data_IF_165674380303
#
_entry.id   IF_165674380303
#
_cell.length_a   1.000
_cell.length_b   1.000
_cell.length_c   1.000
_cell.angle_alpha   90.00
_cell.angle_beta   90.00
_cell.angle_gamma   90.00
#
_symmetry.space_group_name_H-M   'P 1'
#
loop_
_entity.id
_entity.type
_entity.pdbx_description
1 polymer ?
#
# COMPACT_ATOMS: atom_id res chain seq x y z
N UNK A 1 75.07 -34.80 -36.88
CA UNK A 1 75.22 -33.94 -35.92
C UNK A 1 74.17 -33.20 -35.52
N UNK A 2 73.07 -32.81 -35.29
CA UNK A 2 73.08 -32.87 -33.49
C UNK A 2 72.85 -31.94 -33.34
N UNK A 3 71.60 -30.85 -33.46
CA UNK A 3 70.69 -30.06 -32.31
C UNK A 3 69.92 -29.61 -32.54
N UNK A 4 68.42 -30.27 -31.96
CA UNK A 4 67.04 -29.23 -31.92
C UNK A 4 67.18 -28.43 -30.58
N UNK A 5 66.97 -27.65 -30.20
CA UNK A 5 66.78 -26.35 -29.06
C UNK A 5 64.91 -26.99 -28.75
N UNK A 6 64.82 -27.82 -27.41
CA UNK A 6 63.68 -27.72 -27.24
C UNK A 6 64.34 -26.56 -25.63
N UNK A 7 63.33 -25.68 -25.79
CA UNK A 7 62.81 -24.21 -24.52
C UNK A 7 62.17 -24.72 -23.69
N UNK A 8 62.85 -25.01 -22.55
CA UNK A 8 62.13 -25.28 -21.08
C UNK A 8 61.16 -24.20 -20.85
N UNK A 9 59.84 -24.41 -20.82
CA UNK A 9 59.04 -23.48 -20.10
C UNK A 9 58.78 -23.73 -18.70
N UNK A 10 59.49 -22.60 -17.82
CA UNK A 10 59.32 -23.03 -16.70
C UNK A 10 58.26 -22.38 -15.79
N UNK A 11 57.72 -23.23 -15.45
CA UNK A 11 56.30 -22.99 -14.93
C UNK A 11 56.63 -22.07 -14.05
N UNK A 12 56.35 -21.04 -13.38
CA UNK A 12 56.49 -20.30 -12.27
C UNK A 12 55.01 -20.32 -11.59
N UNK A 13 55.19 -21.43 -10.43
CA UNK A 13 53.96 -21.77 -9.49
C UNK A 13 53.79 -20.24 -8.37
N UNK A 14 52.68 -19.79 -8.99
CA UNK A 14 52.48 -18.91 -7.61
C UNK A 14 52.07 -19.69 -6.67
N UNK A 15 52.74 -19.98 -5.78
CA UNK A 15 52.16 -20.13 -4.70
C UNK A 15 51.44 -19.40 -4.32
N UNK A 16 49.70 -19.23 -4.14
CA UNK A 16 48.64 -18.80 -3.56
C UNK A 16 48.77 -19.38 -2.32
N UNK A 17 49.14 -18.85 -1.10
CA UNK A 17 48.99 -19.03 0.08
C UNK A 17 47.94 -19.44 0.45
N UNK A 18 46.79 -20.29 0.97
CA UNK A 18 45.87 -20.57 1.01
C UNK A 18 45.99 -19.68 2.76
N UNK A 19 45.54 -18.88 3.06
CA UNK A 19 45.29 -18.32 4.29
C UNK A 19 44.88 -19.80 5.63
N UNK A 20 45.38 -19.68 6.46
CA UNK A 20 44.41 -21.26 7.01
C UNK A 20 43.11 -20.78 7.11
N UNK A 21 41.95 -21.65 6.86
CA UNK A 21 41.11 -21.63 7.36
C UNK A 21 41.06 -21.96 8.82
N UNK A 22 40.97 -20.41 9.43
CA UNK A 22 40.80 -20.99 10.65
C UNK A 22 38.97 -20.92 10.81
N UNK A 23 38.71 -21.95 11.87
CA UNK A 23 37.21 -22.34 12.24
C UNK A 23 37.10 -20.85 12.82
N UNK A 24 35.87 -20.36 12.60
CA UNK A 24 34.92 -19.53 13.30
C UNK A 24 33.81 -19.60 13.35
N UNK A 25 32.98 -18.99 14.25
CA UNK A 25 31.60 -19.01 14.41
C UNK A 25 30.76 -17.68 14.78
N UNK A 26 29.49 -17.37 14.70
CA UNK A 26 29.12 -16.19 14.50
C UNK A 26 27.76 -16.18 15.88
N UNK A 27 27.69 -15.60 17.05
CA UNK A 27 27.13 -15.52 18.01
C UNK A 27 26.31 -14.40 18.09
N UNK A 28 24.72 -14.53 18.71
CA UNK A 28 23.58 -13.40 18.95
C UNK A 28 23.63 -13.65 20.52
N UNK A 29 23.80 -12.29 20.96
CA UNK A 29 23.33 -11.70 21.72
C UNK A 29 22.97 -10.31 22.38
N UNK A 30 22.85 -10.18 23.45
CA UNK A 30 22.62 -8.27 24.04
C UNK A 30 23.95 -7.80 23.58
N UNK A 31 24.12 -5.83 22.98
CA UNK A 31 25.06 -5.67 22.93
C UNK A 31 25.34 -4.98 24.41
N UNK A 32 26.73 -5.81 24.55
CA UNK A 32 27.50 -5.48 25.61
C UNK A 32 28.35 -4.43 25.04
N UNK A 33 28.68 -3.38 26.33
CA UNK A 33 30.41 -2.54 25.61
C UNK A 33 31.04 -3.39 26.37
N UNK A 34 32.14 -3.44 25.41
CA UNK A 34 33.80 -4.29 25.80
C UNK A 34 34.30 -3.59 26.71
N UNK A 35 34.94 -4.53 27.75
CA UNK A 35 35.41 -4.35 29.03
C UNK A 35 36.79 -3.84 28.58
N UNK A 36 37.61 -4.43 27.56
CA UNK A 36 38.77 -3.76 27.02
C UNK A 36 38.82 -3.24 26.04
N UNK A 37 40.15 -2.45 25.36
CA UNK A 37 40.51 -1.86 23.93
C UNK A 37 40.05 -2.38 22.92
N UNK A 38 40.21 -4.13 23.32
CA UNK A 38 40.40 -4.84 22.08
C UNK A 38 38.95 -5.91 21.86
N UNK A 39 38.10 -5.12 22.03
CA UNK A 39 36.41 -5.30 22.16
C UNK A 39 35.77 -7.09 22.28
N UNK A 40 36.87 -7.31 23.40
CA UNK A 40 36.74 -8.55 23.89
C UNK A 40 35.23 -8.78 24.97
N UNK A 41 34.68 -10.05 25.34
CA UNK A 41 33.46 -9.54 26.11
C UNK A 41 33.97 -10.91 26.80
N UNK A 42 33.97 -11.36 27.98
CA UNK A 42 34.82 -12.22 28.84
C UNK A 42 33.60 -13.19 29.40
N UNK A 43 32.26 -12.37 29.71
CA UNK A 43 30.97 -13.49 30.34
C UNK A 43 30.17 -14.00 29.06
N UNK A 44 29.39 -14.94 29.75
CA UNK A 44 28.31 -15.39 28.78
C UNK A 44 27.11 -14.82 28.03
N UNK A 45 27.00 -14.84 27.16
CA UNK A 45 26.05 -13.62 26.63
C UNK A 45 24.72 -13.85 27.07
N UNK A 46 23.69 -13.04 27.22
CA UNK A 46 22.16 -12.94 27.40
C UNK A 46 21.72 -12.82 25.94
N UNK A 47 20.00 -12.87 26.41
CA UNK A 47 19.55 -12.47 25.18
C UNK A 47 19.15 -11.36 24.62
N UNK A 48 18.76 -10.56 23.81
CA UNK A 48 18.60 -9.14 23.17
C UNK A 48 17.04 -9.06 22.74
N UNK A 49 16.89 -8.28 23.44
CA UNK A 49 15.31 -7.27 23.21
C UNK A 49 15.27 -5.95 22.52
N UNK A 50 15.19 -5.87 21.38
CA UNK A 50 14.52 -4.35 20.91
C UNK A 50 13.75 -4.10 21.21
N UNK A 51 12.70 -3.23 21.39
CA UNK A 51 11.45 -2.45 21.48
C UNK A 51 11.07 -1.35 20.63
N UNK A 52 9.99 -1.29 19.46
CA UNK A 52 9.58 -0.06 18.96
C UNK A 52 8.62 0.09 18.25
N UNK A 53 8.27 1.89 17.84
CA UNK A 53 7.15 1.98 17.44
C UNK A 53 7.30 2.36 15.89
N UNK A 54 6.18 1.77 15.35
CA UNK A 54 6.31 1.92 13.76
C UNK A 54 5.13 2.61 13.57
N UNK A 55 5.76 3.68 12.83
CA UNK A 55 4.83 4.91 12.20
C UNK A 55 3.89 4.12 10.97
N UNK A 56 2.89 4.49 10.95
CA UNK A 56 1.64 4.09 9.98
C UNK A 56 1.31 4.94 8.79
N UNK A 57 1.44 4.55 8.14
CA UNK A 57 0.62 5.43 6.77
C UNK A 57 -1.13 5.66 6.92
N UNK A 58 -1.14 6.89 6.48
CA UNK A 58 -2.33 7.71 6.58
C UNK A 58 -3.34 6.45 5.02
N UNK A 59 -4.49 5.51 5.49
CA UNK A 59 -5.34 4.78 4.97
C UNK A 59 -6.74 5.55 4.65
N UNK A 60 -6.79 5.37 3.44
CA UNK A 60 -8.26 5.85 2.73
C UNK A 60 -9.09 4.86 2.36
N UNK A 61 -10.27 5.14 2.82
CA UNK A 61 -11.36 4.14 3.13
C UNK A 61 -12.00 3.84 1.62
N UNK A 62 -11.99 2.62 1.06
CA UNK A 62 -12.69 2.62 -0.40
C UNK A 62 -13.36 0.92 -0.27
N UNK A 63 -14.45 0.81 -1.04
CA UNK A 63 -15.46 -0.07 -0.94
C UNK A 63 -15.37 -0.84 -2.48
N UNK A 64 -13.87 -1.34 -2.44
CA UNK A 64 -13.17 -2.19 -3.50
C UNK A 64 -13.40 -3.70 -2.83
N UNK A 65 -13.51 -4.30 -3.86
CA UNK A 65 -14.14 -6.06 -4.49
C UNK A 65 -12.41 -6.85 -3.80
N UNK A 66 -11.51 -6.40 -4.25
CA UNK A 66 -10.36 -7.08 -4.51
C UNK A 66 -9.12 -6.33 -3.59
N UNK A 67 -7.83 -7.41 -2.95
CA UNK A 67 -7.20 -6.60 -2.45
C UNK A 67 -6.68 -5.38 -2.99
N UNK A 68 -6.11 -4.34 -2.14
CA UNK A 68 -5.16 -3.60 -2.64
C UNK A 68 -4.42 -3.06 -1.61
N UNK A 69 -3.15 -2.83 -1.95
CA UNK A 69 -2.04 -1.66 -1.68
C UNK A 69 -2.83 -0.38 -1.06
N UNK A 70 -2.71 0.31 0.62
CA UNK A 70 -3.04 1.08 1.35
C UNK A 70 -1.61 1.60 1.40
N UNK A 71 -0.46 1.60 1.84
CA UNK A 71 0.13 2.70 2.06
C UNK A 71 1.30 1.30 2.75
N UNK A 72 2.62 2.21 2.63
CA UNK A 72 4.06 1.49 3.10
C UNK A 72 4.62 2.60 4.20
N UNK A 73 4.49 2.18 5.18
CA UNK A 73 6.11 2.58 6.14
C UNK A 73 7.43 2.04 6.25
N UNK A 74 8.25 3.12 6.51
CA UNK A 74 9.66 2.89 6.64
C UNK A 74 9.56 2.57 8.21
N UNK A 75 10.93 1.84 8.36
CA UNK A 75 11.15 1.94 9.86
C UNK A 75 12.98 1.66 9.78
N UNK A 76 13.71 2.83 10.25
CA UNK A 76 14.82 2.15 10.32
C UNK A 76 15.45 1.61 12.39
N UNK A 77 16.39 0.84 12.00
CA UNK A 77 16.60 0.84 13.47
C UNK A 77 18.21 0.35 13.81
N UNK A 78 19.15 1.08 14.75
CA UNK A 78 20.35 0.91 14.41
C UNK A 78 21.10 0.81 15.80
N UNK A 79 21.76 -0.74 16.33
CA UNK A 79 22.15 -1.29 17.53
C UNK A 79 22.96 -0.65 17.79
N UNK A 80 24.12 0.35 17.18
CA UNK A 80 25.19 0.70 17.22
C UNK A 80 24.67 2.51 18.14
N UNK A 81 23.58 2.92 17.94
CA UNK A 81 23.11 4.60 18.38
C UNK A 81 22.55 4.40 19.94
N UNK A 82 21.56 3.34 19.49
CA UNK A 82 20.84 3.27 21.04
C UNK A 82 21.37 2.59 22.07
N UNK A 83 21.08 3.77 23.03
CA UNK A 83 21.71 4.07 24.42
C UNK A 83 21.65 2.91 25.45
N UNK A 84 20.97 2.00 25.11
CA UNK A 84 20.50 0.89 25.38
C UNK A 84 20.24 -0.60 24.94
N UNK A 85 20.83 -1.94 25.57
CA UNK A 85 20.29 -2.87 24.92
C UNK A 85 19.32 -3.23 23.76
N UNK A 86 20.36 -3.26 22.66
CA UNK A 86 20.44 -3.74 21.64
C UNK A 86 20.94 -5.51 20.73
N UNK A 87 20.74 -5.71 19.88
CA UNK A 87 21.25 -6.73 19.48
C UNK A 87 22.35 -6.79 19.10
N UNK A 88 23.68 -7.44 19.59
CA UNK A 88 25.06 -7.69 19.51
C UNK A 88 25.28 -9.17 18.78
N UNK A 89 25.84 -8.48 17.62
CA UNK A 89 26.44 -9.62 17.02
C UNK A 89 28.39 -10.21 17.24
N UNK A 90 28.59 -11.39 17.53
CA UNK A 90 30.09 -11.73 18.78
C UNK A 90 30.50 -12.69 17.45
N UNK A 91 31.60 -13.03 17.54
CA UNK A 91 32.42 -14.40 17.34
C UNK A 91 33.43 -14.52 17.77
N UNK A 92 33.84 -15.95 17.63
CA UNK A 92 34.58 -16.26 18.36
C UNK A 92 35.76 -17.47 17.80
N UNK A 93 36.52 -18.39 17.95
CA UNK A 93 36.95 -19.53 17.06
C UNK A 93 36.77 -21.30 17.53
N UNK A 94 35.72 -21.13 17.79
CA UNK A 94 35.49 -22.24 18.73
C UNK A 94 34.24 -22.60 17.32
N UNK A 95 34.10 -23.90 16.69
CA UNK A 95 33.10 -24.37 15.74
C UNK A 95 33.83 -23.87 14.45
N UNK A 96 32.58 -24.32 13.34
CA UNK A 96 32.56 -23.53 12.45
C UNK A 96 31.19 -23.39 11.51
N UNK A 97 30.55 -22.48 12.52
CA UNK A 97 29.09 -21.63 12.28
C UNK A 97 28.93 -20.17 11.37
N UNK A 98 28.32 -20.44 10.25
CA UNK A 98 28.30 -19.06 9.84
C UNK A 98 26.71 -18.58 9.39
N UNK A 99 25.37 -19.74 9.64
CA UNK A 99 24.55 -19.69 9.31
C UNK A 99 23.21 -18.89 10.07
N UNK A 100 22.56 -17.95 10.00
CA UNK A 100 21.65 -17.21 10.90
C UNK A 100 19.83 -17.58 10.03
N UNK A 101 19.48 -17.20 11.71
CA UNK A 101 18.17 -17.96 11.13
C UNK A 101 17.36 -16.61 11.76
N UNK A 102 16.88 -15.99 10.89
CA UNK A 102 15.43 -15.13 11.61
C UNK A 102 14.13 -15.39 10.89
N UNK A 103 13.49 -15.59 12.63
CA UNK A 103 11.88 -16.22 12.48
C UNK A 103 11.17 -15.17 12.61
N UNK A 104 9.93 -15.79 12.74
CA UNK A 104 8.64 -14.46 12.76
C UNK A 104 7.81 -15.07 13.54
N UNK A 105 7.34 -14.19 14.42
CA UNK A 105 5.93 -14.93 15.21
C UNK A 105 4.68 -14.18 14.15
N UNK A 106 4.54 -13.64 13.47
CA UNK A 106 3.53 -13.20 12.79
C UNK A 106 2.32 -14.41 12.24
N UNK A 107 1.19 -13.93 12.57
CA UNK A 107 0.04 -15.33 11.91
C UNK A 107 0.05 -14.82 10.79
N UNK A 108 0.36 -15.88 9.80
CA UNK A 108 -0.18 -15.90 8.14
C UNK A 108 -1.24 -15.85 8.63
N UNK A 109 -1.53 -15.01 7.40
CA UNK A 109 -3.13 -14.91 6.79
C UNK A 109 -3.65 -16.05 5.90
N UNK A 110 -3.04 -16.51 5.50
CA UNK A 110 -2.82 -18.06 4.40
C UNK A 110 -3.16 -16.85 2.66
N UNK A 111 -2.92 -16.09 2.63
CA UNK A 111 -2.86 -15.31 1.38
C UNK A 111 -1.38 -14.22 1.14
N UNK A 112 -1.47 -14.32 -0.44
CA UNK A 112 -0.65 -13.55 -1.24
C UNK A 112 -0.76 -12.71 -1.98
N UNK A 113 0.22 -11.60 -2.17
CA UNK A 113 -0.38 -10.46 -2.82
C UNK A 113 1.03 -9.89 -3.54
N UNK A 114 0.98 -9.47 -4.59
CA UNK A 114 2.27 -9.48 -5.36
C UNK A 114 3.47 -10.35 -5.21
N UNK A 115 3.22 -11.71 -5.46
CA UNK A 115 4.47 -12.37 -5.15
C UNK A 115 4.51 -12.42 -3.72
N UNK A 116 4.28 -11.88 -2.56
CA UNK A 116 4.51 -11.41 -0.85
C UNK A 116 3.85 -12.06 -0.15
N UNK A 117 3.91 -12.91 1.10
CA UNK A 117 2.93 -13.61 1.72
C UNK A 117 2.45 -12.47 2.61
N UNK A 118 0.95 -12.09 3.00
CA UNK A 118 0.48 -11.35 3.76
C UNK A 118 0.04 -12.15 5.30
N UNK A 119 0.41 -11.04 6.42
CA UNK A 119 0.31 -11.17 7.65
C UNK A 119 -0.72 -10.35 8.21
N UNK A 120 -1.74 -11.10 9.35
CA UNK A 120 -2.57 -10.61 9.95
C UNK A 120 -2.67 -9.23 10.63
N UNK A 121 -3.16 -8.42 10.43
CA UNK A 121 -3.49 -7.36 11.91
C UNK A 121 -4.54 -7.88 12.93
N UNK A 122 -5.04 -7.39 13.82
CA UNK A 122 -6.06 -6.93 14.60
C UNK A 122 -7.31 -6.23 14.15
N UNK A 123 -7.23 -5.71 13.01
CA UNK A 123 -8.28 -5.12 12.52
C UNK A 123 -8.61 -5.89 10.75
N UNK A 124 -9.91 -6.17 11.19
CA UNK A 124 -10.80 -6.92 9.91
C UNK A 124 -10.35 -6.55 8.35
N UNK A 125 -9.97 -7.22 7.56
CA UNK A 125 -9.56 -7.31 6.28
C UNK A 125 -8.11 -6.19 5.96
N UNK A 126 -7.76 -6.07 7.11
CA UNK A 126 -6.22 -5.06 6.79
C UNK A 126 -5.03 -6.48 6.89
N UNK A 127 -3.93 -5.92 6.13
CA UNK A 127 -3.09 -7.17 6.55
C UNK A 127 -1.92 -6.65 5.83
N UNK A 128 -0.45 -6.88 6.04
CA UNK A 128 0.64 -6.50 5.94
C UNK A 128 1.63 -7.44 5.60
N UNK A 129 2.22 -7.24 4.68
CA UNK A 129 3.90 -8.05 3.95
C UNK A 129 5.09 -6.99 4.80
N UNK A 130 6.44 -7.73 5.03
CA UNK A 130 7.59 -7.18 5.94
C UNK A 130 8.48 -7.32 4.44
N UNK A 131 9.55 -6.05 4.33
CA UNK A 131 10.37 -6.05 3.48
C UNK A 131 11.81 -5.36 4.14
N UNK A 132 12.74 -6.28 4.55
CA UNK A 132 13.53 -5.48 5.38
C UNK A 132 14.66 -4.76 3.77
N UNK A 133 14.91 -4.21 3.62
CA UNK A 133 15.69 -3.04 2.32
C UNK A 133 17.24 -3.47 2.93
N UNK A 134 17.44 -3.11 4.30
CA UNK A 134 18.75 -3.53 4.82
C UNK A 134 18.90 -4.23 5.76
N UNK A 135 19.65 -5.27 6.23
CA UNK A 135 20.25 -5.96 7.20
C UNK A 135 21.59 -5.96 6.84
N UNK A 136 21.96 -5.53 7.98
CA UNK A 136 23.78 -5.58 8.54
C UNK A 136 24.06 -5.53 9.89
N UNK A 137 24.87 -6.43 10.10
CA UNK A 137 25.72 -6.96 10.98
C UNK A 137 26.86 -6.38 11.17
N UNK A 138 27.55 -5.29 11.22
CA UNK A 138 28.37 -4.83 11.31
C UNK A 138 29.14 -4.74 10.56
N UNK A 139 29.33 -5.97 9.76
CA UNK A 139 30.68 -6.50 9.03
C UNK A 139 29.96 -6.60 7.73
N UNK A 140 28.54 -6.86 6.82
CA UNK A 140 28.15 -7.03 5.63
C UNK A 140 26.59 -6.65 5.74
N UNK A 141 26.67 -6.51 4.78
CA UNK A 141 24.60 -6.12 4.40
C UNK A 141 24.36 -7.08 3.48
N UNK A 142 23.01 -7.47 4.06
CA UNK A 142 22.31 -8.27 3.31
C UNK A 142 21.05 -7.27 2.22
N UNK A 143 21.10 -7.92 0.82
CA UNK A 143 20.25 -7.16 0.32
C UNK A 143 18.82 -7.10 0.43
N UNK A 144 17.73 -6.60 -0.11
CA UNK A 144 16.65 -6.47 0.28
C UNK A 144 15.73 -8.00 0.46
N UNK A 145 15.22 -7.91 1.56
CA UNK A 145 14.70 -9.45 1.92
C UNK A 145 13.16 -9.38 2.33
N UNK A 146 12.20 -10.12 1.71
CA UNK A 146 11.00 -10.14 1.97
C UNK A 146 10.60 -11.20 3.13
N UNK A 147 9.97 -10.94 3.67
CA UNK A 147 9.56 -12.10 5.68
C UNK A 147 8.43 -12.87 4.22
N UNK A 148 8.45 -13.90 3.53
CA UNK A 148 7.46 -14.55 3.19
C UNK A 148 7.21 -16.22 3.61
N UNK A 149 7.99 -16.13 4.69
CA UNK A 149 8.08 -18.12 5.16
C UNK A 149 8.26 -17.08 6.71
N UNK A 150 7.94 -18.07 7.41
CA UNK A 150 8.18 -18.23 9.03
C UNK A 150 9.34 -18.25 8.98
N UNK A 151 10.32 -18.54 8.47
CA UNK A 151 11.77 -18.71 8.62
C UNK A 151 12.79 -18.26 7.96
N UNK A 152 13.72 -17.74 7.67
CA UNK A 152 14.25 -17.47 6.76
C UNK A 152 16.04 -17.55 6.92
N UNK A 153 17.09 -18.42 6.41
CA UNK A 153 18.06 -18.50 6.65
C UNK A 153 19.22 -17.65 5.77
N UNK A 154 19.82 -17.02 6.70
CA UNK A 154 21.06 -16.05 6.02
C UNK A 154 22.33 -16.47 6.29
N UNK A 155 23.02 -16.60 5.40
CA UNK A 155 24.64 -17.61 5.50
C UNK A 155 25.26 -16.31 5.43
N UNK A 156 26.48 -16.31 6.48
CA UNK A 156 27.27 -14.86 7.04
C UNK A 156 29.07 -15.31 5.87
N UNK A 157 29.20 -16.48 5.61
CA UNK A 157 30.59 -16.73 5.38
C UNK A 157 31.55 -15.90 4.49
N UNK A 158 30.40 -15.31 3.35
CA UNK A 158 30.44 -13.97 2.08
C UNK A 158 30.93 -13.13 3.31
N UNK A 159 30.19 -12.00 3.97
CA UNK A 159 29.66 -11.19 4.29
C UNK A 159 30.94 -10.27 5.62
N UNK A 160 32.03 -11.38 6.03
CA UNK A 160 32.62 -10.69 7.21
C UNK A 160 34.26 -10.53 6.39
N UNK A 161 34.87 -9.40 6.58
CA UNK A 161 36.49 -9.02 6.05
C UNK A 161 37.06 -10.06 6.53
N UNK A 162 38.31 -10.59 5.87
CA UNK A 162 39.15 -11.34 6.38
C UNK A 162 39.91 -10.87 7.72
N UNK A 163 40.39 -9.62 7.50
CA UNK A 163 40.74 -8.85 9.16
C UNK A 163 40.02 -9.50 10.39
N UNK A 164 38.38 -9.70 10.40
CA UNK A 164 37.66 -9.54 11.29
C UNK A 164 37.81 -11.60 11.57
N UNK A 165 37.84 -12.11 10.32
CA UNK A 165 37.97 -13.46 10.09
C UNK A 165 39.17 -14.06 11.52
N UNK A 166 40.45 -13.57 10.70
CA UNK A 166 41.54 -13.36 11.95
C UNK A 166 41.59 -13.51 13.29
N UNK A 167 40.55 -11.80 13.54
CA UNK A 167 40.21 -11.41 15.23
C UNK A 167 39.40 -12.56 15.69
N UNK A 168 38.59 -13.42 14.97
CA UNK A 168 37.57 -13.87 15.79
C UNK A 168 38.18 -15.56 15.98
N UNK A 169 39.03 -16.31 15.23
CA UNK A 169 40.01 -16.83 15.06
C UNK A 169 41.26 -17.12 15.64
N UNK A 170 41.45 -16.05 16.84
CA UNK A 170 42.36 -15.76 18.13
C UNK A 170 41.44 -15.75 18.75
N UNK A 171 40.19 -15.82 19.23
CA UNK A 171 39.50 -15.19 20.55
C UNK A 171 38.48 -16.71 21.06
N UNK A 172 39.41 -17.28 22.13
CA UNK A 172 39.47 -18.44 22.59
C UNK A 172 38.53 -18.44 23.77
N UNK A 173 37.50 -19.09 24.03
CA UNK A 173 36.24 -19.27 25.55
C UNK A 173 36.06 -17.97 25.27
N UNK A 174 35.97 -16.94 24.47
CA UNK A 174 35.21 -15.53 24.75
C UNK A 174 35.00 -15.36 23.89
N UNK A 175 33.73 -13.59 23.47
CA UNK A 175 33.46 -13.06 22.61
C UNK A 175 33.86 -12.01 21.88
N UNK A 176 34.41 -11.93 20.78
CA UNK A 176 34.76 -10.34 20.19
C UNK A 176 33.11 -10.02 19.74
N UNK A 177 32.96 -8.24 19.94
CA UNK A 177 32.38 -7.80 19.42
C UNK A 177 32.58 -7.56 18.09
N UNK A 178 31.78 -7.89 16.99
CA UNK A 178 31.68 -7.30 15.74
C UNK A 178 30.92 -6.09 15.42
N UNK A 179 29.73 -6.30 15.54
CA UNK A 179 28.83 -4.63 15.36
C UNK A 179 27.40 -5.19 16.30
N UNK A 180 26.64 -4.03 16.23
CA UNK A 180 25.03 -3.84 16.23
C UNK A 180 24.27 -4.62 15.52
N UNK A 181 23.38 -4.99 15.36
CA UNK A 181 22.34 -5.34 14.40
C UNK A 181 22.02 -4.09 13.61
N UNK A 182 21.57 -3.61 12.41
CA UNK A 182 21.15 -2.70 12.01
C UNK A 182 20.53 -2.84 10.96
N UNK A 183 19.12 -2.67 10.91
CA UNK A 183 17.91 -2.83 9.67
C UNK A 183 17.50 -1.37 9.15
N UNK A 184 16.65 -1.64 8.34
CA UNK A 184 15.54 -0.97 7.81
C UNK A 184 14.49 -2.00 7.29
N UNK A 185 12.89 -1.60 7.57
CA UNK A 185 12.10 -2.18 7.99
C UNK A 185 10.88 -1.51 6.86
N UNK A 186 10.60 -2.15 5.53
CA UNK A 186 8.98 -1.72 5.14
C UNK A 186 7.81 -2.18 5.19
N UNK A 187 6.81 -1.73 5.99
CA UNK A 187 5.68 -2.35 6.28
C UNK A 187 4.99 -1.85 4.94
N UNK A 188 4.43 -2.78 4.18
CA UNK A 188 3.67 -2.84 3.02
C UNK A 188 2.06 -2.97 3.56
N UNK A 189 1.09 -2.08 3.65
CA UNK A 189 -0.21 -2.58 4.04
C UNK A 189 -1.13 -2.83 3.20
N UNK A 190 -2.07 -3.46 3.04
CA UNK A 190 -2.83 -4.08 2.52
C UNK A 190 -4.61 -4.15 2.94
N UNK A 191 -5.86 -3.90 2.23
CA UNK A 191 -7.00 -3.95 2.49
C UNK A 191 -7.93 -5.09 1.00
N UNK A 192 -8.43 -5.60 1.96
CA UNK A 192 -9.83 -6.25 1.22
C UNK A 192 -10.96 -5.59 1.02
N UNK A 193 -12.02 -6.21 0.56
CA UNK A 193 -13.11 -5.71 0.57
C UNK A 193 -14.47 -6.04 2.26
N UNK A 194 -13.68 -6.48 3.78
CA UNK A 194 -14.01 -6.02 4.26
C UNK A 194 -13.64 -5.27 5.38
N UNK A 195 -12.32 -4.48 5.14
CA UNK A 195 -11.88 -3.65 6.05
C UNK A 195 -12.88 -2.67 5.51
N UNK A 196 -13.57 -1.84 6.83
CA UNK A 196 -14.76 -0.67 7.40
C UNK A 196 -14.17 -0.44 8.41
N UNK A 197 -13.26 0.24 8.37
CA UNK A 197 -12.70 0.94 9.60
C UNK A 197 -14.10 2.01 9.83
N UNK A 198 -14.23 1.91 11.26
CA UNK A 198 -15.72 3.32 11.46
C UNK A 198 -14.98 4.25 12.53
N UNK A 199 -13.72 4.03 12.90
CA UNK A 199 -12.96 5.49 13.99
C UNK A 199 -11.64 5.51 13.02
N UNK A 200 -11.30 7.02 13.39
CA UNK A 200 -10.06 7.72 13.34
C UNK A 200 -9.32 8.17 14.66
N UNK A 201 -8.05 8.21 14.99
CA UNK A 201 -7.71 6.97 14.58
C UNK A 201 -7.61 5.78 14.72
N UNK A 202 -7.46 4.59 14.05
CA UNK A 202 -7.52 3.18 13.92
C UNK A 202 -6.48 2.76 14.70
N UNK A 203 -6.99 1.90 15.95
CA UNK A 203 -5.79 1.31 16.73
C UNK A 203 -5.60 -0.27 16.10
N UNK A 204 -4.94 -0.79 16.02
CA UNK A 204 -4.08 -1.64 15.23
C UNK A 204 -3.34 -2.52 15.59
N UNK A 205 -2.89 -4.10 15.75
CA UNK A 205 -1.81 -4.45 16.35
C UNK A 205 -1.69 -5.47 15.80
N UNK A 206 0.07 -5.81 14.94
CA UNK A 206 0.39 -6.85 14.28
C UNK A 206 -0.28 -8.58 15.06
N UNK A 207 -0.70 -9.60 14.41
CA UNK A 207 -1.37 -10.42 15.19
C UNK A 207 0.19 -11.56 15.12
N UNK A 208 -0.01 -12.32 16.46
CA UNK A 208 1.47 -13.07 16.37
C UNK A 208 1.00 -14.42 16.79
N UNK A 209 1.24 -15.41 16.49
CA UNK A 209 1.62 -17.13 17.16
C UNK A 209 2.07 -16.84 18.64
N UNK A 210 3.31 -16.43 18.62
CA UNK A 210 4.02 -15.94 20.16
C UNK A 210 4.07 -14.59 20.37
N UNK A 211 3.77 -14.41 21.60
CA UNK A 211 3.80 -12.99 22.27
C UNK A 211 5.14 -11.93 22.38
N UNK A 212 6.07 -12.82 22.63
CA UNK A 212 7.09 -12.64 23.02
C UNK A 212 8.03 -11.40 22.47
N UNK A 213 7.78 -11.88 20.88
CA UNK A 213 8.28 -11.09 19.65
C UNK A 213 7.86 -11.09 18.34
N UNK A 214 8.50 -10.08 17.17
CA UNK A 214 7.40 -9.85 16.24
C UNK A 214 8.12 -10.74 15.40
N UNK A 215 9.60 -10.64 14.73
CA UNK A 215 10.59 -11.06 14.53
C UNK A 215 12.00 -11.63 15.57
N UNK A 216 12.89 -12.61 15.04
CA UNK A 216 14.01 -12.42 16.14
C UNK A 216 15.19 -13.18 15.10
N UNK A 217 16.41 -12.77 15.49
CA UNK A 217 17.91 -13.81 15.17
C UNK A 217 18.37 -14.81 16.24
N UNK A 218 18.80 -15.99 15.63
CA UNK A 218 19.53 -16.48 15.98
C UNK A 218 20.41 -17.57 15.45
N UNK A 219 21.64 -18.54 16.12
CA UNK A 219 21.69 -19.26 14.66
C UNK A 219 21.18 -20.74 14.29
N UNK A 220 21.31 -21.10 12.78
CA UNK A 220 20.34 -22.10 12.83
C UNK A 220 20.79 -23.41 13.23
N UNK A 221 22.50 -23.41 14.13
CA UNK A 221 22.16 -24.82 14.93
C UNK A 221 21.67 -25.04 16.18
N UNK A 222 21.24 -25.95 16.46
CA UNK A 222 20.02 -26.98 17.86
C UNK A 222 20.70 -26.54 18.91
N UNK A 223 22.35 -26.37 18.86
CA UNK A 223 23.10 -26.75 19.88
C UNK A 223 23.85 -24.88 20.18
N UNK A 224 23.15 -24.36 19.71
CA UNK A 224 23.75 -22.99 19.96
C UNK A 224 23.71 -21.92 21.24
N UNK A 225 22.66 -22.94 22.37
CA UNK A 225 22.52 -22.51 23.11
C UNK A 225 23.89 -22.93 24.69
N UNK A 226 24.16 -24.33 24.27
CA UNK A 226 25.39 -25.13 24.88
C UNK A 226 26.76 -24.27 23.94
N UNK A 227 26.90 -23.45 22.89
CA UNK A 227 27.94 -22.51 22.42
C UNK A 227 27.64 -21.66 23.38
N UNK A 228 26.63 -21.03 24.22
CA UNK A 228 26.57 -19.74 24.77
C UNK A 228 26.34 -18.48 23.63
N UNK A 229 25.80 -18.92 22.57
CA UNK A 229 24.46 -17.86 21.82
C UNK A 229 23.43 -17.63 22.38
N UNK A 230 23.00 -16.61 21.97
CA UNK A 230 21.78 -16.70 22.72
C UNK A 230 20.76 -15.86 21.05
N UNK A 231 19.33 -15.28 21.95
CA UNK A 231 18.55 -15.01 20.49
C UNK A 231 18.28 -13.15 20.84
N UNK A 232 18.53 -13.01 19.44
CA UNK A 232 17.89 -11.06 19.39
C UNK A 232 16.77 -10.75 19.15
N UNK A 233 15.72 -10.69 20.03
CA UNK A 233 14.19 -10.21 19.59
C UNK A 233 13.99 -8.89 19.50
N UNK A 234 12.92 -8.79 18.38
CA UNK A 234 12.07 -7.63 17.79
C UNK A 234 11.12 -7.02 18.27
N UNK A 235 10.51 -6.50 19.03
CA UNK A 235 9.40 -6.02 19.36
C UNK A 235 8.27 -4.89 18.99
N UNK A 236 7.61 -5.00 18.07
CA UNK A 236 7.42 -3.20 17.32
C UNK A 236 5.63 -3.58 17.54
N UNK A 237 5.28 -2.04 18.13
CA UNK A 237 3.95 -1.68 18.31
C UNK A 237 3.83 -0.45 16.86
N UNK A 238 2.53 -1.00 16.65
CA UNK A 238 1.64 -0.16 15.12
C UNK A 238 1.37 1.03 15.98
N UNK A 239 1.75 2.34 15.93
CA UNK A 239 1.31 3.87 16.22
C UNK A 239 -0.42 3.88 15.75
N UNK A 240 -1.36 4.61 16.20
CA UNK A 240 -2.50 4.28 15.61
C UNK A 240 -2.73 4.77 14.49
N UNK A 241 -3.32 4.28 13.52
CA UNK A 241 -3.19 4.43 12.03
C UNK A 241 -4.37 6.10 11.21
N UNK A 242 -4.03 6.71 10.78
CA UNK A 242 -5.22 8.30 10.47
C UNK A 242 -5.79 7.15 9.09
N UNK A 243 -6.83 7.14 9.45
CA UNK A 243 -8.57 6.38 8.64
C UNK A 243 -9.05 8.01 7.81
N UNK A 244 -8.85 7.80 6.59
CA UNK A 244 -9.13 9.29 6.02
C UNK A 244 -10.76 8.50 5.08
N UNK A 245 -11.54 9.02 4.61
CA UNK A 245 -13.00 8.85 3.84
C UNK A 245 -12.76 9.90 2.45
N UNK A 246 -12.52 9.31 1.29
CA UNK A 246 -12.90 10.35 0.30
C UNK A 246 -14.22 11.06 0.28
N UNK A 247 -13.57 12.42 -0.31
CA UNK A 247 -15.11 13.47 0.34
C UNK A 247 -14.69 14.65 -1.20
N UNK A 248 -15.41 15.43 -1.69
CA UNK A 248 -15.67 16.51 -2.08
C UNK A 248 -16.55 17.23 -2.11
N UNK A 249 -16.53 18.58 -2.56
CA UNK A 249 -17.44 19.79 -1.97
C UNK A 249 -17.84 20.31 -3.86
N UNK A 250 -19.01 19.41 -3.84
CA UNK A 250 -20.25 20.19 -4.84
C UNK A 250 -19.97 21.87 -4.75
N UNK A 251 -19.79 22.07 -5.70
CA UNK A 251 -19.30 23.80 -6.11
C UNK A 251 -20.58 24.79 -7.81
N UNK A 252 -20.32 23.94 -8.86
CA UNK A 252 -21.06 24.22 -9.61
C UNK A 252 -21.29 23.79 -10.37
N UNK A 253 -22.32 24.34 -11.14
CA UNK A 253 -22.34 23.17 -12.79
C UNK A 253 -22.03 24.49 -13.80
N UNK A 254 -21.65 23.91 -14.70
CA UNK A 254 -21.04 25.01 -15.59
C UNK A 254 -21.40 24.58 -17.70
N UNK A 255 -21.47 25.16 -18.38
CA UNK A 255 -21.68 25.31 -19.80
C UNK A 255 -22.13 26.73 -20.19
N UNK A 256 -22.24 26.61 -21.65
CA UNK A 256 -22.85 27.73 -22.22
C UNK A 256 -23.70 28.33 -22.21
N UNK A 257 -24.38 27.06 -21.68
CA UNK A 257 -26.23 27.82 -21.48
C UNK A 257 -26.76 27.98 -19.75
N UNK A 258 -25.62 27.90 -19.14
CA UNK A 258 -25.74 27.60 -17.70
C UNK A 258 -25.78 28.89 -16.92
N UNK A 259 -26.92 28.99 -15.90
CA UNK A 259 -26.64 30.16 -15.13
C UNK A 259 -27.10 29.47 -13.89
N UNK A 260 -26.37 29.65 -12.75
CA UNK A 260 -26.10 29.54 -11.52
C UNK A 260 -26.41 27.30 -11.31
N UNK A 261 -27.15 27.23 -11.17
CA UNK A 261 -27.87 25.65 -11.38
C UNK A 261 -28.89 25.36 -12.25
N UNK A 262 -29.10 26.32 -13.22
CA UNK A 262 -30.17 25.83 -14.35
C UNK A 262 -29.43 26.07 -15.64
N UNK A 263 -29.41 24.87 -16.45
CA UNK A 263 -29.44 24.62 -17.72
C UNK A 263 -30.74 25.31 -18.41
N UNK A 264 -29.87 26.08 -19.77
CA UNK A 264 -31.10 26.24 -20.24
C UNK A 264 -31.19 25.75 -21.76
N UNK A 265 -32.38 25.35 -21.60
CA UNK A 265 -32.83 24.17 -23.23
C UNK A 265 -33.00 25.24 -24.10
N UNK A 266 -33.57 26.52 -23.95
CA UNK A 266 -34.14 27.64 -24.79
C UNK A 266 -35.37 27.08 -25.57
N UNK A 267 -36.00 27.54 -26.21
CA UNK A 267 -37.26 27.73 -26.86
C UNK A 267 -37.25 26.64 -28.03
N UNK A 268 -38.21 25.68 -28.42
CA UNK A 268 -38.14 24.48 -29.43
C UNK A 268 -39.40 24.65 -29.85
N UNK A 269 -40.10 24.35 -31.02
CA UNK A 269 -40.95 24.12 -31.40
C UNK A 269 -41.69 22.18 -31.65
N UNK A 270 -42.95 22.03 -31.12
CA UNK A 270 -43.34 20.42 -31.01
C UNK A 270 -42.94 19.80 -32.18
N UNK A 271 -42.53 20.63 -33.74
CA UNK A 271 -41.89 19.61 -34.48
C UNK A 271 -40.37 19.05 -34.17
N UNK A 272 -39.92 20.06 -33.47
CA UNK A 272 -37.86 19.93 -33.54
C UNK A 272 -37.84 18.54 -32.62
N UNK A 273 -38.92 18.81 -31.17
CA UNK A 273 -38.57 17.94 -30.12
C UNK A 273 -38.71 16.58 -30.57
N UNK A 274 -40.38 16.21 -31.78
CA UNK A 274 -40.66 15.13 -32.31
C UNK A 274 -39.51 14.52 -33.00
N UNK A 275 -39.44 15.56 -33.74
CA UNK A 275 -38.16 15.04 -34.84
C UNK A 275 -36.23 14.64 -33.82
N UNK A 276 -36.10 15.20 -33.11
CA UNK A 276 -35.11 14.81 -32.29
C UNK A 276 -34.17 16.06 -31.94
N UNK A 277 -33.91 16.85 -30.77
CA UNK A 277 -33.07 17.85 -30.75
C UNK A 277 -32.13 17.36 -30.37
N UNK A 278 -30.23 18.24 -30.75
CA UNK A 278 -29.47 18.25 -30.06
C UNK A 278 -29.29 18.72 -28.37
N UNK A 279 -28.23 17.89 -28.43
CA UNK A 279 -28.28 17.48 -26.77
C UNK A 279 -27.40 19.01 -26.36
N UNK A 280 -27.81 19.93 -25.24
CA UNK A 280 -27.16 20.50 -24.45
C UNK A 280 -26.11 20.26 -23.54
N UNK A 281 -24.60 20.24 -23.40
CA UNK A 281 -23.69 19.92 -22.59
C UNK A 281 -23.63 20.57 -21.74
N UNK A 282 -23.79 20.04 -20.31
CA UNK A 282 -22.87 20.95 -18.87
C UNK A 282 -22.23 20.27 -18.17
N UNK A 283 -21.25 20.85 -17.06
CA UNK A 283 -20.76 19.89 -16.22
C UNK A 283 -20.76 19.96 -14.96
N UNK A 284 -21.04 18.90 -13.77
CA UNK A 284 -21.09 19.12 -12.59
C UNK A 284 -19.66 19.10 -11.98
N UNK A 285 -19.29 20.27 -11.37
CA UNK A 285 -17.50 20.44 -10.73
C UNK A 285 -17.84 20.22 -9.35
N UNK A 286 -17.09 19.01 -8.96
CA UNK A 286 -16.72 18.91 -7.28
C UNK A 286 -15.08 19.37 -7.60
N UNK A 287 -14.90 20.28 -6.64
CA UNK A 287 -13.55 20.65 -5.79
C UNK A 287 -13.32 20.31 -3.93
N UNK A 288 -12.03 20.85 -4.16
CA UNK A 288 -12.02 20.39 -2.77
C UNK A 288 -11.23 18.59 -2.36
N UNK A 289 -11.20 17.99 -3.26
CA UNK A 289 -11.74 16.75 -3.63
C UNK A 289 -10.16 16.03 -3.05
N UNK A 290 -10.67 15.13 -2.01
CA UNK A 290 -9.45 14.31 -1.38
C UNK A 290 -9.91 12.64 -1.44
N UNK A 291 -8.61 12.28 -1.81
CA UNK A 291 -8.64 10.60 -1.48
C UNK A 291 -9.88 9.60 -2.74
N UNK A 292 -10.04 10.73 -3.31
CA UNK A 292 -11.55 10.20 -4.57
C UNK A 292 -10.29 9.52 -5.87
N UNK A 293 -10.93 8.34 -5.51
CA UNK A 293 -10.44 7.28 -6.87
C UNK A 293 -11.43 7.40 -7.91
N UNK A 294 -12.70 7.16 -7.23
CA UNK A 294 -14.19 7.08 -8.26
C UNK A 294 -15.47 7.72 -7.65
N UNK A 295 -15.95 8.12 -8.93
CA UNK A 295 -17.33 8.89 -7.86
C UNK A 295 -18.43 8.02 -8.93
N UNK A 296 -19.57 7.82 -8.22
CA UNK A 296 -20.36 7.36 -8.34
C UNK A 296 -21.98 8.44 -8.77
N UNK A 297 -22.30 8.61 -9.63
CA UNK A 297 -23.38 9.34 -9.30
C UNK A 297 -25.04 8.92 -10.31
N UNK A 298 -26.18 9.23 -9.22
CA UNK A 298 -27.62 8.78 -9.35
C UNK A 298 -28.13 10.27 -9.63
N UNK A 299 -28.99 9.92 -10.44
CA UNK A 299 -30.39 11.14 -10.95
C UNK A 299 -30.99 10.85 -10.04
N UNK A 300 -31.85 11.86 -9.21
CA UNK A 300 -33.22 11.39 -8.14
C UNK A 300 -34.22 12.80 -8.63
N UNK A 301 -35.51 12.58 -8.75
CA UNK A 301 -36.43 13.61 -8.80
C UNK A 301 -37.91 13.28 -8.01
N UNK A 302 -38.66 14.20 -7.67
CA UNK A 302 -40.27 13.87 -7.31
C UNK A 302 -40.79 14.00 -8.47
N UNK A 303 -40.92 14.28 -9.67
CA UNK A 303 -41.21 14.64 -10.58
C UNK A 303 -40.50 13.77 -11.77
N UNK A 304 -41.00 12.71 -12.56
CA UNK A 304 -40.93 12.04 -13.56
C UNK A 304 -41.90 11.77 -14.86
N UNK A 305 -41.55 11.77 -16.09
CA UNK A 305 -42.35 11.44 -16.98
C UNK A 305 -43.46 10.08 -16.70
N UNK A 306 -44.53 10.41 -17.40
CA UNK A 306 -45.27 9.38 -17.24
C UNK A 306 -45.86 8.46 -18.05
N UNK A 307 -45.41 8.62 -19.95
CA UNK A 307 -44.84 8.34 -20.46
C UNK A 307 -43.80 7.54 -20.99
N UNK A 308 -42.60 8.61 -20.72
CA UNK A 308 -41.42 7.85 -20.46
C UNK A 308 -40.39 8.31 -19.18
N UNK A 309 -40.75 7.41 -18.00
CA UNK A 309 -39.66 7.51 -16.99
C UNK A 309 -38.14 7.63 -16.98
N UNK A 310 -37.66 7.34 -18.08
CA UNK A 310 -36.52 8.12 -18.14
C UNK A 310 -36.48 9.97 -18.03
N UNK A 311 -37.45 10.20 -18.04
CA UNK A 311 -37.34 11.80 -18.21
C UNK A 311 -37.53 12.36 -17.78
N UNK A 312 -37.16 13.53 -16.69
CA UNK A 312 -37.55 14.77 -15.69
C UNK A 312 -38.71 15.06 -16.27
N UNK A 313 -40.12 15.33 -15.63
CA UNK A 313 -40.99 16.10 -16.06
C UNK A 313 -41.08 17.49 -15.53
N UNK A 314 -42.05 18.05 -16.30
CA UNK A 314 -42.22 20.01 -15.94
C UNK A 314 -42.96 19.58 -14.43
N UNK A 315 -42.54 20.59 -13.47
CA UNK A 315 -42.89 21.11 -12.22
C UNK A 315 -43.36 22.23 -12.70
N UNK A 316 -43.78 22.96 -13.67
CA UNK A 316 -44.95 24.34 -13.35
C UNK A 316 -45.75 23.55 -13.89
N UNK A 317 -47.21 24.38 -13.07
CA UNK A 317 -48.29 24.31 -13.07
C UNK A 317 -49.34 25.66 -13.12
N UNK A 318 -50.58 25.29 -14.17
CA UNK A 318 -51.20 26.20 -14.36
C UNK A 318 -51.21 26.20 -15.90
N UNK A 319 -51.91 27.46 -16.28
CA UNK A 319 -52.00 27.14 -18.12
C UNK A 319 -50.96 27.45 -18.60
N UNK A 320 -49.63 27.94 -18.15
CA UNK A 320 -48.85 28.39 -18.72
C UNK A 320 -47.82 27.48 -19.11
N UNK A 321 -48.10 26.30 -18.26
CA UNK A 321 -46.98 24.85 -18.14
C UNK A 321 -46.78 24.14 -19.42
N UNK A 322 -46.30 23.89 -20.39
CA UNK A 322 -45.88 22.76 -21.31
C UNK A 322 -46.27 21.41 -20.44
N UNK A 323 -47.29 20.78 -21.42
CA UNK A 323 -47.29 19.01 -21.65
C UNK A 323 -47.15 18.11 -22.28
N UNK A 324 -46.54 16.90 -22.46
CA UNK A 324 -46.26 15.98 -23.25
C UNK A 324 -44.67 15.87 -23.08
N UNK A 325 -43.68 16.79 -22.34
CA UNK A 325 -42.55 17.04 -22.36
C UNK A 325 -41.85 16.72 -21.20
N UNK A 326 -40.30 16.16 -21.18
CA UNK A 326 -39.65 16.06 -20.89
C UNK A 326 -38.36 16.12 -20.75
N UNK A 327 -37.08 16.20 -19.86
CA UNK A 327 -35.82 16.28 -19.99
C UNK A 327 -35.01 15.11 -19.61
N UNK A 328 -34.41 14.34 -20.54
CA UNK A 328 -33.62 13.44 -20.45
C UNK A 328 -31.97 14.12 -20.53
N UNK A 329 -31.22 13.52 -18.86
CA UNK A 329 -29.98 13.45 -18.82
C UNK A 329 -29.28 12.46 -19.01
N UNK A 330 -28.24 12.36 -19.81
CA UNK A 330 -27.08 11.50 -20.34
C UNK A 330 -25.60 12.37 -19.46
N UNK A 331 -25.58 11.00 -19.25
CA UNK A 331 -23.73 11.28 -18.34
C UNK A 331 -22.89 10.96 -19.55
N UNK A 332 -21.94 11.65 -20.07
CA UNK A 332 -20.68 11.39 -21.03
C UNK A 332 -19.75 10.26 -21.19
N UNK A 333 -19.28 9.56 -22.19
CA UNK A 333 -18.51 8.13 -21.96
C UNK A 333 -17.16 8.93 -21.37
N UNK A 334 -16.15 7.93 -20.34
CA UNK A 334 -15.54 8.15 -19.68
C UNK A 334 -14.73 6.55 -19.37
N UNK A 335 -13.37 6.53 -18.79
CA UNK A 335 -12.93 4.98 -18.17
C UNK A 335 -13.88 4.03 -18.00
N UNK A 336 -14.89 4.63 -16.92
CA UNK A 336 -15.31 3.15 -16.70
C UNK A 336 -17.03 3.57 -16.75
N UNK A 337 -17.77 4.55 -17.34
CA UNK A 337 -18.59 4.31 -18.16
C UNK A 337 -18.28 4.67 -19.70
N UNK A 338 -19.04 3.96 -20.39
CA UNK A 338 -19.72 4.50 -21.89
C UNK A 338 -20.82 5.68 -21.64
N UNK A 339 -20.91 6.10 -22.38
CA UNK A 339 -22.39 7.58 -22.65
C UNK A 339 -23.61 6.93 -22.35
N UNK A 340 -24.31 7.33 -21.12
CA UNK A 340 -25.91 6.33 -20.54
C UNK A 340 -26.64 7.40 -20.55
N UNK A 341 -27.82 6.93 -20.50
CA UNK A 341 -28.89 8.22 -19.77
C UNK A 341 -28.92 7.83 -18.39
N UNK A 342 -29.24 8.66 -17.22
CA UNK A 342 -29.41 8.95 -16.22
C UNK A 342 -30.72 9.05 -15.78
N UNK A 343 -31.33 7.46 -15.90
CA UNK A 343 -32.90 7.17 -15.01
C UNK A 343 -33.20 7.82 -13.76
N UNK A 344 -33.80 8.88 -13.66
CA UNK A 344 -34.33 9.61 -12.59
C UNK A 344 -34.97 8.21 -11.29
N UNK A 345 -34.14 8.12 -10.24
CA UNK A 345 -35.05 7.20 -8.86
C UNK A 345 -34.70 5.88 -9.50
N UNK A 346 -33.86 5.37 -10.38
CA UNK A 346 -33.38 3.62 -10.73
C UNK A 346 -32.56 3.21 -10.07
N UNK A 347 -32.39 2.34 -9.00
CA UNK A 347 -31.63 1.61 -8.23
C UNK A 347 -30.57 1.59 -9.07
N UNK A 348 -30.06 0.91 -10.63
CA UNK A 348 -29.10 0.28 -11.47
C UNK A 348 -28.91 1.33 -12.14
N UNK A 349 -29.77 2.77 -12.14
CA UNK A 349 -29.44 3.59 -12.90
C UNK A 349 -27.94 4.67 -12.56
N UNK A 350 -26.81 4.00 -12.48
CA UNK A 350 -25.34 4.38 -11.67
C UNK A 350 -24.39 5.51 -12.94
N UNK A 351 -24.36 6.08 -13.11
CA UNK A 351 -23.03 7.21 -13.47
C UNK A 351 -21.73 6.86 -12.73
N UNK A 352 -20.66 5.97 -13.70
CA UNK A 352 -19.43 6.09 -12.93
C UNK A 352 -18.61 6.56 -13.54
N UNK A 353 -17.79 7.48 -12.65
CA UNK A 353 -16.50 8.09 -13.34
C UNK A 353 -14.81 8.68 -12.41
N UNK A 354 -13.85 8.45 -13.39
CA UNK A 354 -12.92 8.96 -12.43
C UNK A 354 -12.13 9.76 -13.41
N UNK A 355 -10.76 9.73 -12.68
CA UNK A 355 -9.96 11.16 -13.27
C UNK A 355 -8.99 10.48 -13.83
N UNK A 356 -8.81 9.19 -13.07
CA UNK A 356 -8.07 8.40 -13.78
C UNK A 356 -7.89 7.71 -14.78
N UNK A 357 -7.35 8.17 -16.04
CA UNK A 357 -7.48 7.07 -17.21
C UNK A 357 -6.91 5.78 -17.04
N UNK A 358 -6.09 5.15 -16.32
CA UNK A 358 -5.90 3.99 -15.36
C UNK A 358 -6.44 3.74 -14.37
N UNK A 359 -7.37 2.78 -13.86
CA UNK A 359 -7.30 2.87 -12.02
C UNK A 359 -6.02 2.28 -11.30
N UNK A 360 -5.00 1.85 -12.17
CA UNK A 360 -3.60 1.39 -11.21
C UNK A 360 -3.40 3.07 -11.54
N UNK A 361 -3.75 4.04 -11.50
CA UNK A 361 -2.47 5.53 -11.62
C UNK A 361 -3.26 6.04 -10.16
N UNK A 362 -4.15 5.47 -9.39
CA UNK A 362 -4.29 5.71 -8.18
C UNK A 362 -3.62 4.71 -7.02
N UNK A 363 -2.39 5.30 -6.46
CA UNK A 363 -1.46 4.73 -5.28
C UNK A 363 -1.56 4.92 -4.11
N UNK A 364 -1.77 3.88 -3.17
CA UNK A 364 -1.21 3.67 -1.95
C UNK A 364 -1.49 5.03 -1.00
N UNK A 365 -3.33 5.24 -1.03
CA UNK A 365 -3.97 5.93 -0.72
C UNK A 365 -4.08 7.29 -0.78
N UNK A 366 -3.25 7.54 -2.37
CA UNK A 366 -3.34 8.82 -2.76
C UNK A 366 -4.35 10.28 -2.39
N UNK A 367 -4.17 11.31 -1.99
CA UNK A 367 -5.05 12.50 -1.98
C UNK A 367 -5.80 12.28 -3.18
N UNK A 368 -5.43 12.28 -4.56
CA UNK A 368 -5.38 12.76 -5.59
C UNK A 368 -5.98 13.89 -6.57
N UNK A 369 -6.80 14.34 -7.39
CA UNK A 369 -7.17 14.93 -7.53
C UNK A 369 -7.68 16.18 -7.08
N UNK A 370 -7.75 17.23 -6.46
CA UNK A 370 -8.76 18.49 -5.96
C UNK A 370 -10.03 18.57 -6.85
N UNK A 371 -9.77 18.59 -8.58
CA UNK A 371 -10.90 19.29 -9.13
C UNK A 371 -11.59 17.37 -9.76
N UNK A 372 -12.99 17.52 -10.09
CA UNK A 372 -13.60 16.18 -11.08
C UNK A 372 -14.75 16.73 -11.55
N UNK A 373 -14.32 17.19 -13.31
CA UNK A 373 -15.26 17.61 -13.75
C UNK A 373 -15.76 16.17 -14.76
N UNK A 374 -17.32 16.57 -14.27
CA UNK A 374 -18.23 15.44 -14.61
C UNK A 374 -19.09 16.19 -16.20
N UNK A 375 -19.23 15.08 -17.12
CA UNK A 375 -19.56 16.00 -18.52
C UNK A 375 -20.77 15.25 -18.29
N UNK A 376 -22.10 16.21 -18.53
CA UNK A 376 -23.48 15.58 -19.08
C UNK A 376 -24.34 16.33 -19.89
N UNK A 377 -25.16 15.80 -20.75
CA UNK A 377 -26.29 16.20 -21.40
C UNK A 377 -27.55 16.47 -21.15
N UNK A 378 -28.21 17.25 -21.72
CA UNK A 378 -29.30 17.52 -21.45
C UNK A 378 -30.32 17.68 -22.53
N UNK A 379 -31.57 16.79 -22.67
CA UNK A 379 -32.40 16.91 -24.21
C UNK A 379 -33.81 16.83 -23.50
N UNK A 380 -34.31 17.95 -24.66
CA UNK A 380 -35.59 18.26 -24.37
C UNK A 380 -36.05 17.04 -25.18
N UNK A 381 -37.20 15.75 -24.78
CA UNK A 381 -37.82 15.17 -25.40
C UNK A 381 -39.37 14.97 -25.08
N UNK A 382 -40.18 14.29 -26.47
CA UNK A 382 -41.73 14.09 -25.72
C UNK A 382 -41.55 12.70 -25.22
N UNK A 383 -42.77 13.32 -23.90
CA UNK A 383 -42.69 12.35 -23.01
C UNK A 383 -43.54 10.80 -23.35
N UNK A 384 -43.09 10.04 -23.87
CA UNK A 384 -43.48 9.10 -24.81
C UNK A 384 -44.42 9.60 -25.71
N UNK A 385 -45.77 9.10 -26.13
CA UNK A 385 -46.86 9.27 -27.17
C UNK A 385 -47.09 10.74 -26.65
N UNK A 386 -47.60 11.61 -25.87
CA UNK A 386 -47.88 12.37 -25.38
C UNK A 386 -48.54 13.64 -26.36
N UNK A 387 -49.59 13.93 -26.53
CA UNK A 387 -49.52 15.27 -27.26
C UNK A 387 -48.65 16.78 -26.32
N UNK A 388 -47.30 16.81 -27.63
CA UNK A 388 -46.78 18.59 -26.91
C UNK A 388 -47.72 19.32 -27.21
N UNK A 389 -47.84 20.26 -25.77
CA UNK A 389 -48.49 21.43 -25.67
C UNK A 389 -47.53 22.54 -25.48
N UNK A 390 -48.04 23.71 -25.67
CA UNK A 390 -47.79 25.06 -25.75
C UNK A 390 -47.52 25.41 -24.17
N UNK A 391 -46.15 25.71 -23.80
CA UNK A 391 -46.09 26.79 -22.59
C UNK A 391 -44.40 26.17 -22.14
N UNK A 392 -44.05 26.94 -20.80
CA UNK A 392 -43.08 26.66 -20.41
C UNK A 392 -42.94 25.49 -19.31
N UNK A 393 -41.68 24.81 -19.38
CA UNK A 393 -40.94 23.96 -19.09
C UNK A 393 -40.09 24.09 -17.88
N UNK A 394 -39.88 23.89 -16.65
CA UNK A 394 -39.24 23.77 -15.87
C UNK A 394 -38.96 22.10 -15.29
N UNK A 395 -37.56 21.76 -15.16
CA UNK A 395 -37.54 19.98 -14.74
C UNK A 395 -36.70 20.57 -13.27
N UNK A 396 -36.75 19.32 -12.91
CA UNK A 396 -35.65 19.71 -11.34
C UNK A 396 -35.67 18.07 -11.25
N UNK A 397 -33.88 17.68 -11.44
CA UNK A 397 -33.52 16.74 -10.98
C UNK A 397 -32.08 16.64 -9.66
N UNK A 398 -31.57 16.05 -8.55
CA UNK A 398 -30.68 16.18 -7.88
C UNK A 398 -29.64 15.29 -8.35
N UNK A 399 -28.76 15.19 -8.54
CA UNK A 399 -27.37 14.30 -8.60
C UNK A 399 -27.17 14.03 -7.00
N UNK A 400 -27.00 12.80 -6.78
CA UNK A 400 -26.60 11.71 -5.66
C UNK A 400 -25.50 11.72 -5.97
N UNK A 401 -24.43 11.67 -4.92
CA UNK A 401 -22.70 11.26 -5.12
C UNK A 401 -22.38 10.79 -4.02
N UNK A 402 -21.68 9.36 -4.76
CA UNK A 402 -20.85 8.63 -3.64
C UNK A 402 -19.57 8.34 -3.82
N UNK A 403 -19.12 7.98 -2.90
CA UNK A 403 -17.58 7.86 -3.26
C UNK A 403 -17.13 6.45 -3.44
N UNK A 404 -17.23 5.64 -3.92
CA UNK A 404 -17.09 3.79 -3.75
C UNK A 404 -15.21 4.16 -3.29
#
# INVERSE_FOLDING_TARGET
MSRFFAALAGTLLFALSSMPSHAWSIYFGEKETPTSRDNIYLGGLSSGLATFNAGMPTVAVHSETSMRKVGTSSYYWDGFQSGGTGGGVYCNSHHDMHDIRMSTSYQSSGQRFDGHTLWKTSVSGLYFSVKFTTLNFGTGITGPVWLDSNTINLDFSGFIPPENLRACGGVENKFMIMGGIVLTAEYHFYADSSFRPTASPLSMNFTKVQQDYDFLFEMTDPRADLYGSKQVKFNITGNPMVVTFPTCTARSISGSSVTGTTVALGEHKASDIRNGLAAVPFSLNLEGCSYVKNVQVKLVSSSVGTGDTTLLTNTKTGADAAKGVGVMIEGDANPLSAKMTLVPNKADSIYHFSSYANQSDYQQSSVGNALQTLKFFATLKQDGSATIGSGRLEAKGTFQITYP
#
